data_IF_862917530731
#
_entry.id   IF_862917530731
#
_cell.length_a   1.000
_cell.length_b   1.000
_cell.length_c   1.000
_cell.angle_alpha   90.00
_cell.angle_beta   90.00
_cell.angle_gamma   90.00
#
_symmetry.space_group_name_H-M   'P 1'
#
loop_
_entity.id
_entity.type
_entity.pdbx_description
1 polymer ?
#
# COMPACT_ATOMS: atom_id res chain seq x y z
N UNK A 1 16.78 3.12 8.64
CA UNK A 1 15.90 2.64 7.77
C UNK A 1 15.38 1.30 8.71
N UNK A 2 14.30 1.48 9.38
CA UNK A 2 14.25 0.26 10.30
C UNK A 2 13.00 -0.29 9.02
N UNK A 3 13.06 -1.87 9.21
CA UNK A 3 12.40 -2.66 8.01
C UNK A 3 11.92 -3.40 9.16
N UNK A 4 10.07 -3.57 8.57
CA UNK A 4 9.62 -4.87 9.21
C UNK A 4 10.14 -6.12 8.53
N UNK A 5 9.40 -6.81 9.39
CA UNK A 5 9.70 -8.54 8.82
C UNK A 5 9.42 -8.82 7.70
N UNK A 6 8.47 -8.92 7.16
CA UNK A 6 8.13 -9.12 5.98
C UNK A 6 8.82 -8.17 4.63
N UNK A 7 8.96 -6.79 4.89
CA UNK A 7 10.82 -6.08 4.38
C UNK A 7 11.58 -6.81 4.06
N UNK A 8 11.80 -7.09 5.39
CA UNK A 8 13.71 -7.88 5.62
C UNK A 8 13.67 -9.03 4.68
N UNK A 9 12.41 -10.13 4.80
CA UNK A 9 12.35 -11.56 3.88
C UNK A 9 12.64 -11.07 1.87
N UNK A 10 12.07 -10.19 2.13
CA UNK A 10 11.96 -9.41 0.91
C UNK A 10 13.06 -9.00 0.36
N UNK A 11 13.74 -8.31 1.18
CA UNK A 11 15.20 -8.10 0.60
C UNK A 11 16.19 -9.05 0.99
N UNK A 12 15.81 -9.65 1.70
CA UNK A 12 16.61 -11.20 1.50
C UNK A 12 16.76 -12.17 0.50
N UNK A 13 15.28 -12.30 -0.04
CA UNK A 13 15.24 -12.61 -1.26
C UNK A 13 15.81 -11.58 -2.45
N UNK A 14 16.29 -10.56 -2.85
CA UNK A 14 16.69 -9.49 -3.96
C UNK A 14 17.78 -9.43 -3.36
N UNK A 15 18.28 -9.93 -2.47
CA UNK A 15 20.08 -9.82 -2.08
C UNK A 15 20.45 -11.43 -2.86
N UNK A 16 19.99 -12.22 -2.44
CA UNK A 16 19.95 -13.33 -3.07
C UNK A 16 19.98 -13.58 -4.72
N UNK A 17 19.22 -13.22 -5.43
CA UNK A 17 18.78 -12.76 -6.82
C UNK A 17 19.94 -12.18 -7.49
N UNK A 18 20.19 -10.69 -6.94
CA UNK A 18 20.77 -9.90 -7.47
C UNK A 18 22.62 -9.49 -6.75
N UNK A 19 22.87 -10.32 -5.79
CA UNK A 19 23.93 -10.68 -5.38
C UNK A 19 24.89 -9.40 -4.53
N UNK A 20 24.19 -8.25 -4.29
CA UNK A 20 24.53 -6.95 -3.97
C UNK A 20 24.47 -6.53 -2.70
N UNK A 21 24.61 -5.49 -1.73
CA UNK A 21 24.15 -5.19 -0.99
C UNK A 21 23.34 -4.25 -0.41
N UNK A 22 22.94 -4.31 0.20
CA UNK A 22 20.84 -3.56 0.66
C UNK A 22 21.22 -2.29 0.40
N UNK A 23 22.69 -1.91 0.70
CA UNK A 23 22.70 -0.17 0.28
C UNK A 23 22.53 0.28 -1.33
N UNK A 24 23.47 -1.07 -2.08
CA UNK A 24 23.42 -1.32 -3.58
C UNK A 24 22.10 -1.22 -3.87
N UNK A 25 21.54 -1.86 -3.45
CA UNK A 25 19.80 -2.59 -4.08
C UNK A 25 19.04 -0.65 -4.18
N UNK A 26 19.21 -0.52 -2.54
CA UNK A 26 18.69 0.93 -2.95
C UNK A 26 19.37 1.86 -3.73
N UNK A 27 20.23 2.13 -3.83
CA UNK A 27 21.17 3.30 -4.78
C UNK A 27 20.86 2.65 -6.20
N UNK A 28 20.83 1.20 -6.86
CA UNK A 28 20.34 0.85 -7.89
C UNK A 28 18.96 0.95 -8.62
N UNK A 29 17.91 0.77 -7.45
CA UNK A 29 16.94 1.24 -7.34
C UNK A 29 16.44 2.90 -7.57
N UNK A 30 17.37 3.68 -6.77
CA UNK A 30 17.02 4.57 -6.96
C UNK A 30 16.86 5.76 -8.46
N UNK A 31 18.23 4.98 -9.16
CA UNK A 31 18.84 5.13 -10.48
C UNK A 31 17.22 4.28 -12.07
N UNK A 32 17.65 3.34 -11.07
CA UNK A 32 16.80 2.38 -12.78
C UNK A 32 15.27 1.96 -12.28
N UNK A 33 14.59 2.29 -11.29
CA UNK A 33 13.47 1.86 -10.90
C UNK A 33 12.00 3.20 -10.35
N UNK A 34 12.63 3.72 -9.45
CA UNK A 34 12.04 4.85 -9.01
C UNK A 34 11.30 5.79 -9.98
N UNK A 35 11.58 6.44 -11.29
CA UNK A 35 11.52 7.22 -12.22
C UNK A 35 10.20 6.32 -13.02
N UNK A 36 10.51 4.96 -13.49
CA UNK A 36 9.56 3.97 -13.52
C UNK A 36 8.05 3.81 -12.76
N UNK A 37 8.69 3.42 -12.03
CA UNK A 37 7.90 3.43 -10.45
C UNK A 37 6.48 4.76 -10.26
N UNK A 38 7.27 6.01 -9.99
CA UNK A 38 6.56 7.30 -9.81
C UNK A 38 5.81 7.01 -11.23
N UNK A 39 6.04 7.48 -12.32
CA UNK A 39 5.12 7.29 -14.02
C UNK A 39 3.90 6.16 -13.84
N UNK A 40 4.30 4.92 -13.12
CA UNK A 40 3.24 4.17 -12.67
C UNK A 40 2.62 4.77 -12.12
N UNK A 41 2.74 5.30 -10.86
CA UNK A 41 2.04 6.01 -9.69
C UNK A 41 1.38 7.06 -10.57
N UNK A 42 1.51 7.89 -11.42
CA UNK A 42 0.99 9.20 -12.09
C UNK A 42 0.47 8.86 -12.89
N UNK A 43 0.67 7.87 -13.83
CA UNK A 43 -0.73 7.47 -15.16
C UNK A 43 -1.67 6.12 -14.45
N UNK A 44 -1.36 5.87 -13.16
CA UNK A 44 -2.38 5.11 -12.43
C UNK A 44 -3.55 6.35 -12.42
N UNK A 45 -4.41 6.80 -12.84
CA UNK A 45 -5.46 7.52 -13.19
C UNK A 45 -6.03 7.60 -11.71
N UNK A 46 -7.34 8.45 -12.31
CA UNK A 46 -8.03 7.95 -10.52
C UNK A 46 -8.93 6.31 -10.55
N UNK A 47 -8.74 5.64 -11.13
CA UNK A 47 -9.68 4.28 -11.39
C UNK A 47 -8.81 3.05 -10.92
N UNK A 48 -7.54 2.88 -11.00
CA UNK A 48 -6.90 1.76 -10.59
C UNK A 48 -6.71 1.90 -8.62
N UNK A 49 -7.61 1.73 -8.00
CA UNK A 49 -7.93 1.65 -6.54
C UNK A 49 -7.38 0.23 -6.05
N UNK A 50 -6.95 -0.48 -7.01
CA UNK A 50 -6.14 -2.15 -6.30
C UNK A 50 -5.17 -2.06 -5.05
N UNK A 51 -4.09 -0.90 -4.99
CA UNK A 51 -2.92 -0.91 -4.88
C UNK A 51 -3.25 -0.66 -3.00
N UNK A 52 -3.69 -1.16 -1.97
CA UNK A 52 -4.36 -1.08 -0.81
C UNK A 52 -3.29 -0.83 0.38
N UNK A 53 -1.77 -1.19 -0.14
CA UNK A 53 -0.44 -1.96 0.69
C UNK A 53 -0.26 -0.29 1.23
N UNK A 54 -1.15 1.14 1.04
CA UNK A 54 -0.86 2.23 1.64
C UNK A 54 -1.94 1.91 3.08
N UNK A 55 -2.69 1.27 3.33
CA UNK A 55 -3.57 0.94 4.52
C UNK A 55 -3.25 -0.01 5.43
N UNK A 56 -2.43 0.44 6.54
CA UNK A 56 -2.11 -0.25 7.11
C UNK A 56 -3.61 -1.57 8.19
N UNK A 57 -4.69 -1.14 7.36
CA UNK A 57 -5.74 -1.79 8.58
C UNK A 57 -6.81 -1.83 7.50
N UNK A 58 -7.69 -2.37 7.69
CA UNK A 58 -9.21 -2.52 7.22
C UNK A 58 -10.44 -2.18 8.13
N UNK A 59 -11.15 -1.84 7.75
CA UNK A 59 -12.68 -1.99 8.68
C UNK A 59 -13.67 -2.26 7.39
N UNK A 60 -14.52 -3.19 8.28
CA UNK A 60 -15.68 -4.03 7.58
C UNK A 60 -16.98 -3.70 8.30
N UNK A 61 -18.23 -2.88 7.21
CA UNK A 61 -19.15 -2.69 7.63
C UNK A 61 -20.13 -3.98 7.09
N UNK A 62 -21.04 -4.01 7.97
CA UNK A 62 -22.15 -4.94 7.71
C UNK A 62 -23.99 -4.24 8.00
N UNK A 63 -24.65 -4.36 6.63
CA UNK A 63 -25.78 -3.27 6.85
C UNK A 63 -27.27 -4.02 6.37
N UNK A 64 -28.16 -3.60 6.11
CA UNK A 64 -29.11 -3.71 5.73
C UNK A 64 -29.64 -3.06 5.23
N UNK A 65 -29.83 -2.89 3.58
CA UNK A 65 -31.02 -2.23 2.12
C UNK A 65 -31.76 -3.04 1.91
N UNK A 66 -33.11 -2.26 1.84
CA UNK A 66 -34.48 -2.83 1.61
C UNK A 66 -34.43 -4.83 1.87
N UNK A 67 -34.06 -5.06 2.93
CA UNK A 67 -34.16 -6.69 3.65
C UNK A 67 -32.82 -7.27 3.43
N UNK A 68 -32.55 -6.76 2.62
CA UNK A 68 -31.15 -7.09 2.05
C UNK A 68 -29.85 -7.24 2.76
N UNK A 69 -28.51 -8.54 3.30
CA UNK A 69 -27.80 -8.38 3.77
C UNK A 69 -26.30 -7.44 3.12
N UNK A 70 -26.35 -6.25 3.38
CA UNK A 70 -24.87 -6.17 2.60
C UNK A 70 -24.13 -6.15 3.38
N UNK A 71 -22.31 -6.17 2.66
CA UNK A 71 -21.10 -6.01 3.62
C UNK A 71 -20.24 -4.96 2.47
N UNK A 72 -19.94 -4.21 3.47
CA UNK A 72 -18.68 -3.02 2.57
C UNK A 72 -17.42 -2.65 3.28
N UNK A 73 -16.54 -3.03 2.50
CA UNK A 73 -15.04 -3.16 2.90
C UNK A 73 -14.40 -2.04 2.69
N UNK A 74 -13.55 -1.51 3.16
CA UNK A 74 -12.30 -0.16 3.54
C UNK A 74 -11.06 -0.37 3.92
N UNK A 75 -10.22 -0.62 2.64
CA UNK A 75 -9.01 -0.48 3.06
C UNK A 75 -8.29 0.51 4.40
N UNK A 76 -8.21 0.80 4.65
CA UNK A 76 -8.31 1.78 5.99
C UNK A 76 -9.33 2.48 7.02
N UNK A 77 -9.73 2.98 7.52
CA UNK A 77 -10.53 3.92 8.48
C UNK A 77 -11.78 4.13 7.94
N UNK A 78 -12.89 3.86 8.07
CA UNK A 78 -14.30 3.81 7.99
C UNK A 78 -14.30 5.54 7.41
N UNK A 79 -15.03 6.28 5.74
CA UNK A 79 -14.32 7.56 5.50
C UNK A 79 -14.89 8.50 6.54
N UNK A 80 -16.21 8.37 7.59
CA UNK A 80 -16.63 8.91 8.30
C UNK A 80 -15.83 9.37 9.45
N UNK A 81 -14.78 8.25 10.44
CA UNK A 81 -14.41 8.26 10.87
C UNK A 81 -12.73 9.29 10.58
N UNK A 82 -12.59 9.43 9.18
CA UNK A 82 -11.41 10.30 8.17
C UNK A 82 -11.57 11.18 8.81
N UNK A 83 -13.07 11.50 8.16
CA UNK A 83 -13.90 12.52 8.05
C UNK A 83 -13.81 13.72 9.92
N UNK A 84 -14.61 12.74 10.81
CA UNK A 84 -14.67 13.19 12.41
C UNK A 84 -13.11 14.10 12.71
N UNK A 85 -12.19 13.16 12.29
CA UNK A 85 -10.55 13.51 12.78
C UNK A 85 -10.13 15.13 11.79
N UNK A 86 -10.68 15.05 11.20
CA UNK A 86 -10.04 16.79 10.20
C UNK A 86 -10.81 17.64 11.14
N UNK A 87 -11.57 17.20 11.92
CA UNK A 87 -12.61 19.09 12.14
C UNK A 87 -12.43 18.89 13.93
N UNK A 88 -11.23 18.27 14.42
CA UNK A 88 -10.55 18.53 15.67
C UNK A 88 -9.05 19.11 15.27
#
# INVERSE_FOLDING_TARGET
IVLYEDEYEFFMDVKKIWKMSLAKIIEFCLDNVLEEFLKILDNIGSDDYTDNYRHTGYTFCFYREEDIICCQFYWGPHPDLVRKSKIV
#
